data_IF_463456657209
#
_entry.id   IF_463456657209
#
_cell.length_a   1.000
_cell.length_b   1.000
_cell.length_c   1.000
_cell.angle_alpha   90.00
_cell.angle_beta   90.00
_cell.angle_gamma   90.00
#
_symmetry.space_group_name_H-M   'P 1'
#
loop_
_entity.id
_entity.type
_entity.pdbx_description
1 polymer ?
#
# COMPACT_ATOMS: atom_id res chain seq x y z
N UNK A 1 3.59 24.81 -6.05
CA UNK A 1 2.55 25.29 -5.29
C UNK A 1 2.35 24.52 -4.71
N UNK A 2 1.67 24.48 -3.31
CA UNK A 2 0.76 23.54 -2.22
C UNK A 2 -0.28 23.29 -3.09
N UNK A 3 -0.32 22.15 -3.73
CA UNK A 3 -1.87 21.89 -4.47
C UNK A 3 -2.83 22.29 -3.25
N UNK A 4 -4.02 22.91 -3.52
CA UNK A 4 -5.00 22.81 -2.69
C UNK A 4 -6.27 21.85 -3.01
N UNK A 5 -5.40 20.64 -1.43
CA UNK A 5 -5.93 19.90 -1.59
C UNK A 5 -7.36 19.61 -0.71
N UNK A 6 -8.30 19.13 -1.14
CA UNK A 6 -9.40 19.40 -0.57
C UNK A 6 -10.16 18.12 0.36
N UNK A 7 -9.21 16.97 -0.24
CA UNK A 7 -9.56 15.30 1.03
C UNK A 7 -8.49 14.43 0.64
N UNK A 8 -9.21 13.24 0.52
CA UNK A 8 -8.38 11.99 0.54
C UNK A 8 -9.25 10.95 -0.11
N UNK A 9 -8.29 9.94 -1.18
CA UNK A 9 -8.81 9.28 -1.50
C UNK A 9 -8.45 7.55 -0.83
N UNK A 10 -9.22 6.83 -0.15
CA UNK A 10 -8.78 5.51 0.26
C UNK A 10 -8.96 4.72 -1.01
N UNK A 11 -8.16 4.07 -1.43
CA UNK A 11 -8.10 2.86 -2.06
C UNK A 11 -7.99 1.10 -1.05
N UNK A 12 -8.91 0.23 -0.87
CA UNK A 12 -8.92 -0.52 0.07
C UNK A 12 -9.23 -1.92 -0.79
N UNK A 13 -9.32 -3.10 -0.23
CA UNK A 13 -10.33 -4.57 -0.49
C UNK A 13 -10.93 -5.16 1.17
N UNK A 14 -11.76 -5.24 1.14
CA UNK A 14 -12.81 -5.36 2.63
C UNK A 14 -12.33 -7.26 3.12
N UNK A 15 -11.85 -8.49 2.22
CA UNK A 15 -11.81 -9.40 3.01
C UNK A 15 -11.70 -10.54 2.19
N UNK A 16 -11.96 -11.62 2.44
CA UNK A 16 -12.40 -12.61 1.81
C UNK A 16 -13.15 -14.17 1.55
N UNK A 17 -14.53 -13.29 1.99
CA UNK A 17 -15.78 -14.18 2.13
C UNK A 17 -16.24 -14.50 1.37
N UNK A 18 -16.45 -13.46 0.41
CA UNK A 18 -16.96 -13.35 -1.19
C UNK A 18 -16.16 -13.11 -2.18
N UNK A 19 -15.98 -13.36 -3.43
CA UNK A 19 -15.24 -12.66 -4.45
C UNK A 19 -15.35 -11.13 -4.79
N UNK A 20 -16.04 -10.74 -4.49
CA UNK A 20 -16.50 -9.45 -4.69
C UNK A 20 -15.29 -8.55 -3.37
N UNK A 21 -15.08 -8.81 -2.23
CA UNK A 21 -14.65 -8.55 -1.34
C UNK A 21 -12.82 -8.62 -1.79
N UNK A 22 -12.41 -9.17 -2.38
CA UNK A 22 -11.23 -9.45 -2.94
C UNK A 22 -10.89 -8.56 -4.53
N UNK A 23 -11.64 -7.55 -4.03
CA UNK A 23 -11.71 -6.69 -5.33
C UNK A 23 -11.30 -5.15 -4.79
N UNK A 24 -10.84 -3.97 -5.51
CA UNK A 24 -10.45 -2.54 -4.99
C UNK A 24 -12.24 -1.79 -4.99
N UNK A 25 -11.98 -1.67 -3.27
CA UNK A 25 -13.19 -0.21 -3.29
C UNK A 25 -12.39 1.05 -3.19
N UNK A 26 -13.20 1.76 -3.12
CA UNK A 26 -12.65 3.03 -2.84
C UNK A 26 -13.75 4.31 -1.96
N UNK A 27 -12.77 4.89 -0.89
CA UNK A 27 -13.60 5.50 0.33
C UNK A 27 -12.95 6.84 -0.13
N UNK A 28 -13.75 8.16 -0.26
CA UNK A 28 -13.51 9.73 0.09
C UNK A 28 -14.03 10.26 1.53
N UNK A 29 -12.48 11.21 2.24
CA UNK A 29 -12.45 11.75 3.51
C UNK A 29 -13.74 12.56 3.01
N UNK A 30 -14.26 13.13 4.61
CA UNK A 30 -15.52 14.13 4.51
C UNK A 30 -14.12 15.16 4.58
N UNK A 31 -14.02 15.92 3.29
CA UNK A 31 -12.93 17.14 3.30
C UNK A 31 -11.68 16.57 3.49
N UNK A 32 -10.89 17.78 4.08
CA UNK A 32 -9.59 17.33 4.67
C UNK A 32 -9.17 16.80 6.41
N UNK A 33 -10.72 15.49 6.74
CA UNK A 33 -10.35 15.08 7.71
C UNK A 33 -10.34 13.86 7.41
N UNK A 34 -9.21 13.32 7.72
CA UNK A 34 -8.62 11.92 7.22
C UNK A 34 -9.32 10.66 8.19
N UNK A 35 -9.99 11.20 9.13
CA UNK A 35 -10.69 10.37 10.16
C UNK A 35 -12.50 9.73 10.15
N UNK A 36 -13.04 10.58 8.91
CA UNK A 36 -14.20 10.47 8.42
C UNK A 36 -14.50 10.36 6.91
N UNK A 37 -14.52 8.84 6.57
CA UNK A 37 -15.14 8.51 5.39
C UNK A 37 -16.49 8.17 5.00
N UNK A 38 -16.57 8.55 4.09
CA UNK A 38 -17.71 8.03 2.95
C UNK A 38 -17.19 6.79 1.91
N UNK A 39 -18.22 6.26 1.92
CA UNK A 39 -17.61 4.95 0.84
C UNK A 39 -17.76 5.38 -0.45
N UNK A 40 -17.39 5.07 -1.39
CA UNK A 40 -17.87 5.51 -3.30
C UNK A 40 -18.47 4.02 -3.67
N UNK A 41 -19.14 4.86 -4.59
CA UNK A 41 -19.71 3.52 -5.53
C UNK A 41 -20.80 2.71 -4.65
N UNK A 42 -21.31 3.22 -4.06
CA UNK A 42 -22.31 2.56 -3.33
C UNK A 42 -21.89 1.42 -2.66
N UNK A 43 -20.29 1.43 -1.66
CA UNK A 43 -19.62 0.29 -1.61
C UNK A 43 -19.83 -0.93 -2.13
N UNK A 44 -20.06 -0.52 -3.71
CA UNK A 44 -19.41 -1.75 -4.89
C UNK A 44 -17.69 -2.14 -4.93
N UNK A 45 -17.38 -3.20 -5.43
CA UNK A 45 -16.48 -2.17 -5.75
C UNK A 45 -16.31 -1.95 -7.78
N UNK A 46 -14.48 -0.66 -7.46
CA UNK A 46 -14.40 0.08 -8.83
C UNK A 46 -13.61 -0.82 -9.61
N UNK A 47 -12.42 -1.25 -9.53
CA UNK A 47 -12.19 -1.80 -10.32
C UNK A 47 -12.25 -4.10 -9.82
N UNK A 48 -12.37 -4.37 -10.78
CA UNK A 48 -12.12 -5.98 -10.78
C UNK A 48 -11.38 -6.86 -11.64
N UNK A 49 -10.87 -7.57 -11.30
CA UNK A 49 -9.78 -8.40 -11.68
C UNK A 49 -10.77 -9.26 -12.61
N UNK A 50 -10.43 -9.21 -13.65
CA UNK A 50 -10.20 -10.76 -14.76
C UNK A 50 -9.25 -11.53 -15.01
N UNK A 51 -8.25 -11.16 -14.83
CA UNK A 51 -6.57 -11.96 -14.94
C UNK A 51 -6.08 -13.06 -13.51
N UNK A 52 -5.06 -13.45 -14.05
CA UNK A 52 -4.65 -14.29 -12.85
C UNK A 52 -5.33 -14.87 -12.24
N UNK A 53 -5.45 -14.68 -11.01
CA UNK A 53 -6.49 -15.45 -9.73
C UNK A 53 -7.71 -14.83 -9.76
N UNK A 54 -7.77 -13.70 -10.41
CA UNK A 54 -9.48 -13.43 -10.67
C UNK A 54 -10.06 -12.43 -9.17
N UNK A 55 -8.65 -12.05 -8.31
CA UNK A 55 -9.23 -11.10 -6.84
C UNK A 55 -7.61 -9.88 -6.92
N UNK A 56 -8.18 -8.60 -6.53
CA UNK A 56 -6.69 -7.97 -6.10
C UNK A 56 -6.79 -7.79 -4.92
N UNK A 57 -5.78 -7.43 -4.73
CA UNK A 57 -5.68 -7.49 -2.81
C UNK A 57 -4.38 -6.30 -2.56
N UNK A 58 -4.92 -5.33 -1.78
CA UNK A 58 -3.58 -4.24 -0.99
C UNK A 58 -3.49 -3.54 -2.19
N UNK A 59 -4.33 -2.81 -2.84
CA UNK A 59 -4.14 -1.47 -3.55
C UNK A 59 -3.49 -0.44 -2.83
N UNK A 60 -2.58 -0.03 -3.51
CA UNK A 60 -1.78 0.59 -3.92
C UNK A 60 -1.69 2.21 -4.94
N UNK A 61 -2.53 3.11 -4.27
CA UNK A 61 -2.64 4.42 -5.76
C UNK A 61 -1.50 5.34 -5.67
N UNK A 62 -1.00 5.82 -6.78
CA UNK A 62 0.66 6.50 -6.87
C UNK A 62 -0.28 7.81 -7.65
N UNK A 63 0.43 8.49 -7.46
CA UNK A 63 0.28 9.94 -7.79
C UNK A 63 1.97 9.98 -8.68
N UNK A 64 1.41 10.39 -9.78
CA UNK A 64 2.89 11.12 -11.08
C UNK A 64 3.20 11.98 -10.56
N UNK A 65 4.80 12.18 -10.68
CA UNK A 65 5.37 13.80 -9.79
C UNK A 65 5.02 14.93 -10.38
N UNK A 66 4.37 14.44 -11.38
CA UNK A 66 3.65 16.02 -12.86
C UNK A 66 2.63 15.88 -12.23
N UNK A 67 1.71 15.12 -11.07
CA UNK A 67 0.30 15.03 -11.04
C UNK A 67 -0.78 14.81 -11.68
N UNK A 68 -0.65 14.65 -13.21
CA UNK A 68 -1.04 14.39 -14.15
C UNK A 68 -1.43 12.56 -14.33
N UNK A 69 -1.09 12.03 -13.44
CA UNK A 69 -1.60 10.78 -13.92
C UNK A 69 -1.54 10.12 -12.58
N UNK A 70 -2.27 8.87 -12.67
CA UNK A 70 -2.46 8.13 -11.34
C UNK A 70 -1.96 6.65 -11.60
N UNK A 71 -1.28 5.98 -10.95
CA UNK A 71 -0.92 4.38 -11.13
C UNK A 71 -1.50 3.57 -9.65
N UNK A 72 -2.19 2.53 -10.29
CA UNK A 72 -2.64 1.49 -9.21
C UNK A 72 -1.88 0.35 -9.21
N UNK A 73 -1.40 -0.23 -8.35
CA UNK A 73 -0.81 -1.57 -8.22
C UNK A 73 -1.23 -2.24 -7.52
N UNK A 74 -2.00 -3.81 -7.37
CA UNK A 74 -2.37 -4.85 -6.08
C UNK A 74 -2.37 -6.25 -6.85
N UNK A 75 -1.71 -6.59 -5.88
CA UNK A 75 -1.58 -7.91 -5.70
C UNK A 75 -2.65 -9.02 -6.02
N UNK A 76 -2.02 -10.06 -7.19
CA UNK A 76 -2.91 -10.62 -7.66
C UNK A 76 -3.10 -12.20 -6.72
N UNK A 77 -4.36 -12.13 -6.22
CA UNK A 77 -4.72 -12.80 -5.77
C UNK A 77 -6.16 -13.57 -5.21
N UNK A 78 -6.63 -14.44 -5.17
CA UNK A 78 -7.89 -14.63 -4.27
C UNK A 78 -7.72 -15.82 -3.86
N UNK A 79 -8.15 -15.75 -2.34
CA UNK A 79 -8.29 -16.76 -1.41
C UNK A 79 -9.65 -17.36 -1.19
N UNK A 80 -10.64 -16.47 -1.78
CA UNK A 80 -12.11 -16.93 -2.06
C UNK A 80 -12.24 -17.99 -2.97
N UNK A 81 -11.29 -17.85 -4.63
CA UNK A 81 -11.39 -18.71 -5.56
C UNK A 81 -10.73 -19.85 -5.62
N UNK A 82 -9.48 -19.51 -4.66
CA UNK A 82 -8.04 -19.96 -4.56
C UNK A 82 -7.86 -20.34 -2.92
N UNK A 83 -8.62 -21.19 -2.30
CA UNK A 83 -8.34 -21.32 -1.15
C UNK A 83 -6.75 -21.96 -0.74
N UNK A 84 -6.15 -21.30 0.80
CA UNK A 84 -5.30 -21.92 0.93
C UNK A 84 -3.76 -21.30 1.23
N UNK A 85 -3.88 -20.58 2.07
CA UNK A 85 -2.34 -19.38 2.62
C UNK A 85 -1.04 -19.88 2.25
N UNK A 86 -1.02 -21.49 2.51
CA UNK A 86 0.27 -22.17 2.22
C UNK A 86 1.06 -21.93 0.96
N UNK A 87 -0.23 -22.23 0.01
CA UNK A 87 -0.31 -22.62 -1.13
C UNK A 87 -0.13 -20.86 -2.32
N UNK A 88 -0.42 -20.37 -1.39
CA UNK A 88 -0.60 -18.58 -2.27
C UNK A 88 0.48 -18.28 -1.93
N UNK A 89 1.76 -18.60 -0.83
CA UNK A 89 3.01 -18.05 -0.12
C UNK A 89 3.95 -18.92 -1.50
N UNK A 90 3.48 -20.01 -1.52
CA UNK A 90 4.95 -20.94 -2.20
C UNK A 90 4.42 -21.43 -3.78
N UNK A 91 3.41 -21.12 -4.37
CA UNK A 91 2.89 -21.10 -5.30
C UNK A 91 1.69 -20.43 -6.31
N UNK A 92 1.57 -19.14 -5.31
CA UNK A 92 0.78 -18.69 -6.47
C UNK A 92 1.13 -17.36 -7.01
N UNK A 93 0.29 -16.24 -7.11
CA UNK A 93 0.73 -15.40 -8.60
C UNK A 93 2.29 -14.42 -8.32
N UNK A 94 3.28 -14.80 -9.36
CA UNK A 94 4.62 -13.89 -9.96
C UNK A 94 4.04 -12.66 -9.96
N UNK A 95 2.93 -11.99 -10.08
CA UNK A 95 2.73 -11.17 -11.02
C UNK A 95 1.93 -9.73 -9.77
N UNK A 96 1.54 -8.43 -10.59
CA UNK A 96 0.70 -7.42 -9.89
C UNK A 96 -0.13 -7.12 -11.01
N UNK A 97 -1.26 -6.63 -10.32
CA UNK A 97 -1.88 -6.53 -11.55
C UNK A 97 -1.68 -5.04 -11.70
N UNK A 98 -2.09 -3.94 -12.49
CA UNK A 98 -1.99 -2.72 -12.71
C UNK A 98 -2.83 -1.90 -13.81
N UNK A 99 -3.65 -0.85 -13.15
CA UNK A 99 -4.12 0.10 -13.96
C UNK A 99 -3.45 1.72 -14.12
N UNK A 100 -4.10 2.36 -14.63
CA UNK A 100 -3.45 3.87 -14.65
C UNK A 100 -4.66 4.42 -15.29
N UNK A 101 -4.95 6.21 -14.49
CA UNK A 101 -5.82 6.95 -15.08
C UNK A 101 -5.42 8.06 -14.95
N UNK A 102 -5.88 9.12 -15.16
CA UNK A 102 -5.46 10.65 -15.73
C UNK A 102 -6.30 11.63 -14.77
N UNK A 103 -7.68 10.76 -14.59
CA UNK A 103 -8.91 11.56 -13.60
C UNK A 103 -9.25 11.25 -12.61
N UNK A 104 -9.10 9.89 -12.55
CA UNK A 104 -9.51 9.07 -10.64
C UNK A 104 -10.87 8.38 -11.42
N UNK A 105 -11.28 8.34 -12.57
CA UNK A 105 -12.68 7.82 -13.02
C UNK A 105 -12.46 7.20 -14.56
N UNK A 106 -11.65 7.23 -15.33
CA UNK A 106 -11.47 6.54 -16.49
C UNK A 106 -10.03 5.82 -16.25
N UNK A 107 -10.35 4.40 -16.38
CA UNK A 107 -8.98 3.46 -16.13
C UNK A 107 -8.98 2.85 -16.71
N UNK A 108 -7.64 2.69 -17.62
CA UNK A 108 -7.09 1.85 -18.53
C UNK A 108 -7.26 0.51 -18.16
N UNK A 109 -7.72 -0.41 -19.39
CA UNK A 109 -7.99 -1.69 -19.19
C UNK A 109 -6.86 -2.73 -18.02
N UNK A 110 -6.72 -3.35 -17.75
CA UNK A 110 -6.65 -3.90 -16.66
C UNK A 110 -5.08 -5.14 -17.38
N UNK A 111 -3.85 -4.72 -16.14
CA UNK A 111 -3.12 -5.60 -16.88
C UNK A 111 -1.79 -6.08 -15.83
N UNK A 112 -1.90 -7.00 -16.05
CA UNK A 112 -0.37 -8.07 -15.23
C UNK A 112 0.50 -8.19 -15.62
N UNK A 113 1.21 -8.37 -14.71
CA UNK A 113 3.23 -7.74 -14.60
C UNK A 113 3.49 -8.57 -14.14
N UNK A 114 4.48 -9.48 -14.19
CA UNK A 114 5.22 -10.54 -14.02
C UNK A 114 6.62 -9.74 -13.68
N UNK A 115 6.58 -9.86 -12.29
CA UNK A 115 7.53 -8.86 -11.20
C UNK A 115 8.83 -9.72 -10.40
N UNK A 116 8.26 -10.56 -10.20
CA UNK A 116 9.02 -11.66 -9.28
C UNK A 116 9.57 -12.62 -9.62
N UNK A 117 10.86 -13.26 -8.85
CA UNK A 117 11.63 -14.21 -9.92
C UNK A 117 11.29 -15.66 -10.34
N UNK A 118 11.47 -16.39 -11.15
CA UNK A 118 11.07 -17.60 -11.66
C UNK A 118 10.57 -18.47 -10.51
N UNK A 119 11.57 -18.73 -9.36
CA UNK A 119 11.45 -19.47 -7.83
C UNK A 119 10.76 -18.58 -6.72
N UNK A 120 10.07 -17.30 -6.92
CA UNK A 120 8.93 -17.37 -5.90
C UNK A 120 7.95 -17.26 -6.31
N UNK A 121 7.44 -17.64 -4.88
CA UNK A 121 6.13 -18.25 -4.45
C UNK A 121 4.77 -17.37 -4.87
N UNK A 122 5.52 -16.19 -4.62
CA UNK A 122 4.95 -14.95 -4.29
C UNK A 122 4.64 -13.13 -4.96
N UNK A 123 4.08 -12.55 -5.48
CA UNK A 123 4.48 -11.20 -5.74
C UNK A 123 2.89 -10.06 -4.80
N UNK A 124 3.74 -9.74 -3.29
CA UNK A 124 2.55 -9.46 -2.31
C UNK A 124 2.45 -8.06 -1.92
N UNK A 125 1.70 -7.11 -1.50
CA UNK A 125 1.59 -6.08 -0.87
C UNK A 125 2.26 -5.00 -1.90
N UNK A 126 2.08 -4.73 -3.20
CA UNK A 126 2.90 -4.29 -4.17
C UNK A 126 2.66 -2.61 -3.82
N UNK A 127 3.81 -1.65 -3.51
CA UNK A 127 3.86 0.17 -3.77
C UNK A 127 4.71 0.30 -4.54
N UNK A 128 4.62 1.27 -5.04
CA UNK A 128 5.09 2.42 -5.50
C UNK A 128 5.60 3.88 -5.05
N UNK A 129 7.27 3.84 -5.16
CA UNK A 129 7.90 4.70 -4.53
C UNK A 129 8.65 5.72 -5.64
N UNK A 130 8.52 7.11 -5.74
CA UNK A 130 9.36 7.83 -6.93
C UNK A 130 10.43 8.17 -6.37
N UNK A 131 11.63 7.53 -6.92
CA UNK A 131 12.75 8.12 -6.59
C UNK A 131 13.44 9.55 -7.38
N UNK A 132 12.90 10.75 -7.01
CA UNK A 132 13.84 11.98 -7.03
C UNK A 132 14.96 12.03 -7.90
N UNK A 133 16.16 11.29 -7.33
CA UNK A 133 17.65 11.58 -7.37
C UNK A 133 17.42 11.01 -8.72
N UNK A 134 17.25 9.47 -9.01
CA UNK A 134 17.40 8.65 -10.01
C UNK A 134 15.95 9.06 -11.30
N UNK A 135 15.26 9.67 -10.70
CA UNK A 135 14.25 10.06 -11.85
C UNK A 135 13.47 8.84 -12.22
N UNK A 136 13.08 7.88 -11.47
CA UNK A 136 12.46 6.70 -12.10
C UNK A 136 11.30 6.21 -10.67
N UNK A 137 10.61 5.18 -10.59
CA UNK A 137 9.78 4.72 -9.74
C UNK A 137 10.52 3.55 -9.24
N UNK A 138 10.55 2.70 -8.51
CA UNK A 138 10.19 1.65 -7.55
C UNK A 138 9.20 1.12 -7.32
N UNK A 139 8.86 -0.08 -7.49
CA UNK A 139 7.84 -0.90 -7.43
C UNK A 139 8.40 -2.02 -6.52
N UNK A 140 8.21 -2.07 -5.42
CA UNK A 140 8.16 -2.65 -4.35
C UNK A 140 7.35 -3.79 -3.91
N UNK A 141 7.48 -5.34 -3.48
CA UNK A 141 6.62 -5.71 -2.99
C UNK A 141 7.24 -7.18 -2.10
N UNK A 142 6.21 -7.90 -1.16
CA UNK A 142 6.89 -8.99 -0.46
C UNK A 142 6.71 -10.08 -1.66
N UNK A 143 7.86 -11.20 -1.28
CA UNK A 143 8.32 -12.20 -1.59
C UNK A 143 8.70 -13.40 -1.11
N UNK A 144 8.19 -14.56 -1.06
CA UNK A 144 9.36 -15.98 -0.52
C UNK A 144 9.20 -16.54 -1.81
N UNK A 145 10.79 -17.00 -1.53
CA UNK A 145 11.63 -18.05 -1.88
C UNK A 145 12.17 -19.20 -1.09
N UNK A 146 12.99 -20.31 -1.97
CA UNK A 146 13.87 -21.36 -0.95
C UNK A 146 14.73 -20.47 -0.96
N UNK A 147 15.31 -20.05 -1.81
CA UNK A 147 16.77 -19.05 -2.13
C UNK A 147 16.26 -17.63 -3.09
N UNK A 148 16.87 -16.75 -2.15
CA UNK A 148 17.24 -15.38 -2.52
C UNK A 148 18.49 -14.73 -3.01
N UNK A 149 18.91 -14.42 -3.95
CA UNK A 149 20.14 -13.76 -4.58
C UNK A 149 20.45 -13.27 -2.99
N UNK A 150 21.94 -14.01 -2.32
CA UNK A 150 22.43 -13.59 -1.27
C UNK A 150 22.50 -14.29 0.08
N UNK A 151 21.58 -15.23 -0.56
CA UNK A 151 21.16 -15.91 1.18
C UNK A 151 19.82 -16.63 1.11
N UNK A 152 20.25 -17.70 2.20
CA UNK A 152 19.15 -19.16 2.04
C UNK A 152 18.25 -18.69 3.20
N UNK A 153 16.49 -19.22 3.10
CA UNK A 153 15.55 -19.25 4.10
C UNK A 153 14.69 -18.89 3.44
N UNK A 154 13.76 -19.82 3.56
CA UNK A 154 11.99 -19.53 3.26
C UNK A 154 11.63 -18.76 4.20
N UNK A 155 11.46 -17.31 4.19
CA UNK A 155 10.86 -16.41 4.53
C UNK A 155 10.55 -15.17 3.73
N UNK A 156 9.87 -14.23 3.86
CA UNK A 156 9.48 -13.12 2.89
C UNK A 156 10.66 -12.29 3.11
N UNK A 157 10.95 -11.29 1.87
CA UNK A 157 12.03 -10.74 1.36
C UNK A 157 11.17 -9.58 0.65
N UNK A 158 11.12 -7.86 1.00
CA UNK A 158 10.64 -7.25 0.02
C UNK A 158 11.90 -6.93 -1.20
N UNK A 159 11.20 -7.37 -1.99
CA UNK A 159 11.58 -6.94 -3.59
C UNK A 159 11.03 -5.77 -3.87
N UNK A 160 12.32 -5.41 -5.45
CA UNK A 160 12.21 -4.06 -6.20
C UNK A 160 12.29 -3.85 -7.69
N UNK A 161 11.64 -3.39 -8.29
CA UNK A 161 12.55 -3.21 -9.48
C UNK A 161 12.22 -1.71 -10.17
N UNK A 162 12.91 -0.75 -10.59
CA UNK A 162 12.56 0.08 -11.05
C UNK A 162 12.34 0.31 -12.68
N UNK A 163 11.57 1.77 -12.53
CA UNK A 163 10.61 1.49 -13.93
C UNK A 163 10.69 2.75 -14.16
N UNK A 164 10.45 3.70 -15.27
CA UNK A 164 10.36 4.95 -15.93
C UNK A 164 8.98 4.95 -16.45
N UNK A 165 8.04 4.20 -16.80
CA UNK A 165 6.93 4.00 -17.79
C UNK A 165 6.02 3.04 -17.20
N UNK A 166 6.22 2.27 -16.49
CA UNK A 166 5.69 1.07 -16.48
C UNK A 166 5.52 0.05 -17.47
N UNK A 167 6.33 -0.29 -18.51
CA UNK A 167 6.13 -1.02 -19.30
C UNK A 167 7.44 -1.59 -19.25
N UNK A 168 8.50 -1.00 -19.12
CA UNK A 168 9.75 -1.60 -19.20
C UNK A 168 10.04 -1.56 -17.83
N UNK A 169 10.95 -2.63 -16.61
CA UNK A 169 11.14 -2.71 -15.85
C UNK A 169 12.31 -3.48 -15.65
N UNK A 170 12.99 -2.84 -14.80
CA UNK A 170 14.68 -3.45 -14.23
C UNK A 170 14.45 -5.05 -14.07
N UNK A 171 15.62 -5.83 -13.40
CA UNK A 171 15.71 -7.14 -12.70
C UNK A 171 15.15 -7.01 -11.79
N UNK A 172 14.71 -8.00 -11.33
CA UNK A 172 14.17 -7.89 -9.31
C UNK A 172 15.30 -7.90 -8.71
N UNK A 173 15.29 -6.92 -7.54
CA UNK A 173 16.49 -6.48 -6.45
C UNK A 173 16.01 -6.97 -5.48
N UNK A 174 16.74 -7.30 -4.32
CA UNK A 174 16.24 -7.47 -3.39
C UNK A 174 16.18 -6.29 -2.26
N UNK A 175 14.97 -5.73 -1.70
CA UNK A 175 14.90 -4.10 -0.58
C UNK A 175 14.92 -4.26 0.57
N UNK A 176 15.12 -5.04 0.85
CA UNK A 176 15.10 -5.75 2.17
C UNK A 176 14.99 -7.08 2.96
N UNK A 177 15.98 -7.42 3.29
CA UNK A 177 16.02 -8.77 3.98
C UNK A 177 16.98 -8.58 5.89
N UNK A 178 16.21 -8.86 6.42
CA UNK A 178 16.69 -8.81 7.87
C UNK A 178 16.87 -10.40 8.65
N UNK A 179 17.25 -11.55 7.59
CA UNK A 179 17.41 -12.87 8.33
C UNK A 179 15.57 -13.38 8.37
N UNK A 180 14.87 -12.54 8.60
CA UNK A 180 13.28 -13.05 8.87
C UNK A 180 12.49 -12.94 8.04
N UNK A 181 11.37 -13.07 7.88
CA UNK A 181 10.10 -12.02 7.18
C UNK A 181 9.85 -10.85 7.38
N UNK A 182 9.89 -10.16 6.16
CA UNK A 182 9.62 -8.72 6.30
C UNK A 182 8.58 -8.62 5.07
N UNK A 183 7.38 -7.93 5.15
CA UNK A 183 6.16 -7.23 4.29
C UNK A 183 5.41 -6.42 4.38
N UNK A 184 4.75 -5.60 3.60
CA UNK A 184 3.61 -5.07 3.73
C UNK A 184 4.35 -3.79 4.37
N UNK A 185 5.51 -3.62 3.28
CA UNK A 185 6.29 -1.50 3.41
C UNK A 185 5.56 -0.64 2.92
N UNK A 186 5.78 0.38 3.85
CA UNK A 186 4.87 1.95 3.09
C UNK A 186 6.04 2.80 3.81
N UNK A 187 6.17 3.84 2.20
CA UNK A 187 6.67 5.04 2.48
C UNK A 187 6.82 6.63 2.61
N UNK A 188 7.23 7.54 3.29
CA UNK A 188 6.86 8.54 3.37
C UNK A 188 8.20 9.58 3.63
N UNK A 189 8.33 10.43 2.21
CA UNK A 189 9.44 11.28 2.38
C UNK A 189 9.10 12.37 3.46
N UNK A 190 9.90 13.12 3.71
CA UNK A 190 9.62 14.25 4.89
C UNK A 190 11.49 14.92 5.42
N UNK A 191 11.25 16.02 4.47
CA UNK A 191 12.29 16.78 5.24
C UNK A 191 13.69 16.15 4.74
N UNK A 192 14.21 15.53 3.64
CA UNK A 192 15.04 14.74 2.91
C UNK A 192 15.28 13.20 3.46
N UNK A 193 14.75 13.26 4.51
CA UNK A 193 14.37 11.80 4.99
C UNK A 193 13.21 10.97 4.72
N UNK A 194 13.63 9.32 3.85
CA UNK A 194 12.31 8.28 4.01
C UNK A 194 12.31 7.46 5.05
N UNK A 195 10.77 7.78 6.19
CA UNK A 195 10.35 6.90 6.89
C UNK A 195 9.63 5.73 6.53
N UNK A 196 10.32 4.63 6.87
CA UNK A 196 9.55 3.26 6.17
C UNK A 196 8.43 2.73 7.41
N UNK A 197 7.76 2.10 7.36
CA UNK A 197 6.90 1.27 8.04
C UNK A 197 6.43 -0.22 7.54
N UNK A 198 7.15 -1.12 8.28
CA UNK A 198 6.82 -2.73 7.53
C UNK A 198 6.62 -3.25 8.45
N UNK A 199 6.15 -4.36 7.93
CA UNK A 199 5.09 -5.88 9.10
C UNK A 199 6.73 -6.60 8.70
N UNK A 200 7.23 -6.52 10.37
CA UNK A 200 7.76 -7.80 10.80
C UNK A 200 7.24 -8.30 11.73
N UNK A 201 7.76 -9.16 13.02
CA UNK A 201 7.16 -9.73 14.21
C UNK A 201 5.89 -8.81 14.39
N UNK A 202 6.02 -7.13 14.49
CA UNK A 202 5.25 -6.07 14.70
C UNK A 202 5.52 -5.12 13.57
N UNK A 203 4.97 -4.04 13.51
CA UNK A 203 5.16 -3.08 12.24
C UNK A 203 6.28 -2.45 12.94
N UNK A 204 7.10 -2.57 12.46
CA UNK A 204 8.65 -1.73 12.92
C UNK A 204 8.53 -0.10 11.78
N UNK A 205 8.89 0.83 12.61
CA UNK A 205 9.30 2.25 12.03
C UNK A 205 10.63 2.60 11.74
N UNK A 206 11.28 2.77 11.00
CA UNK A 206 12.82 3.46 10.65
C UNK A 206 13.18 4.19 9.83
N UNK A 207 13.90 4.72 9.45
CA UNK A 207 14.68 6.54 8.89
C UNK A 207 15.86 5.74 7.89
N UNK A 208 15.71 6.64 6.74
CA UNK A 208 16.61 6.12 5.97
C UNK A 208 17.22 7.65 4.90
N UNK A 209 17.72 7.80 4.51
CA UNK A 209 18.63 8.76 3.67
C UNK A 209 17.56 8.64 1.92
N UNK A 210 17.68 7.83 1.62
CA UNK A 210 17.51 7.00 0.38
C UNK A 210 16.51 5.77 -0.07
N UNK A 211 15.91 5.40 -1.12
CA UNK A 211 15.16 4.48 -1.21
C UNK A 211 16.64 3.05 -0.83
N UNK A 212 17.47 2.94 -2.02
CA UNK A 212 18.60 2.17 -2.00
C UNK A 212 19.43 2.29 -0.66
N UNK A 213 19.30 3.15 0.53
CA UNK A 213 20.23 3.15 1.33
C UNK A 213 20.33 1.92 2.21
N UNK A 214 21.88 1.72 2.31
CA UNK A 214 22.68 0.68 2.87
C UNK A 214 21.93 0.42 4.22
N UNK A 215 21.76 1.41 5.04
CA UNK A 215 21.31 1.30 6.37
C UNK A 215 19.90 2.13 6.44
N UNK A 216 18.96 1.24 7.48
CA UNK A 216 17.32 2.16 7.40
C UNK A 216 18.37 2.49 9.25
N UNK A 217 17.66 3.08 10.22
CA UNK A 217 17.91 3.32 11.28
C UNK A 217 16.58 3.09 12.50
N UNK A 218 16.53 2.38 12.66
CA UNK A 218 15.34 1.87 13.55
C UNK A 218 14.73 2.95 14.68
N UNK A 219 13.39 3.55 14.46
CA UNK A 219 12.97 4.38 15.60
C UNK A 219 11.81 3.50 16.38
N UNK A 220 11.30 2.69 16.20
CA UNK A 220 10.39 2.27 16.64
C UNK A 220 10.27 0.53 16.28
N UNK A 221 10.02 0.05 17.31
CA UNK A 221 10.47 -1.38 17.06
C UNK A 221 8.89 -2.65 17.19
N UNK A 222 7.97 -1.90 17.42
CA UNK A 222 6.63 -2.02 17.43
C UNK A 222 5.29 -0.52 17.99
N UNK A 223 5.22 -0.25 16.56
CA UNK A 223 4.37 0.75 16.39
C UNK A 223 2.85 0.18 17.09
N UNK A 224 2.32 -0.65 16.90
CA UNK A 224 0.98 -1.55 17.41
C UNK A 224 0.93 -0.90 18.86
N UNK A 225 -0.43 -0.33 19.40
CA UNK A 225 -0.68 0.15 21.37
C UNK A 225 -0.75 -1.40 21.35
N UNK A 226 -0.76 -1.30 23.04
CA UNK A 226 -0.75 -2.64 23.99
C UNK A 226 -2.16 -3.33 23.76
N UNK A 227 -3.19 -2.85 22.94
CA UNK A 227 -4.18 -3.54 23.38
C UNK A 227 -4.89 -4.04 21.57
N UNK A 228 -3.47 -3.67 21.10
CA UNK A 228 -3.50 -4.20 19.58
C UNK A 228 -3.46 -5.41 19.40
N UNK A 229 -3.66 -6.91 18.85
CA UNK A 229 -3.37 -8.33 19.00
C UNK A 229 -2.57 -8.45 18.25
N UNK A 230 -2.61 -7.85 16.16
CA UNK A 230 -1.37 -8.37 15.46
C UNK A 230 -1.69 -7.12 14.39
N UNK A 231 -0.48 -6.18 14.05
CA UNK A 231 -1.24 -5.33 13.05
C UNK A 231 -0.39 -5.80 11.43
N UNK A 232 -1.25 -5.73 10.63
CA UNK A 232 -0.26 -5.54 9.21
C UNK A 232 -0.65 -4.31 8.07
N UNK A 233 -0.20 -4.74 6.72
CA UNK A 233 -0.87 -3.59 5.83
C UNK A 233 -0.03 -2.20 6.63
N UNK A 234 0.60 -1.56 7.30
CA UNK A 234 0.43 0.23 7.05
C UNK A 234 0.41 0.50 6.02
N UNK A 235 -0.74 1.97 6.73
CA UNK A 235 -0.72 2.87 5.48
C UNK A 235 -0.10 4.54 6.07
N UNK A 236 0.76 5.09 5.48
CA UNK A 236 1.40 6.75 6.14
C UNK A 236 1.04 7.30 5.00
N UNK A 237 0.30 8.53 5.41
CA UNK A 237 -0.26 10.28 4.77
C UNK A 237 -0.07 10.52 5.65
N UNK A 238 0.29 11.91 5.47
CA UNK A 238 1.02 13.51 5.82
C UNK A 238 -0.94 14.27 5.58
N UNK A 239 -1.26 14.91 6.54
CA UNK A 239 -2.21 15.39 6.76
C UNK A 239 -1.89 16.96 5.90
N UNK A 240 -3.14 17.36 4.96
CA UNK A 240 -2.96 18.31 3.97
C UNK A 240 -3.33 19.59 4.65
N UNK A 241 -3.74 19.88 5.59
CA UNK A 241 -3.82 21.22 6.56
C UNK A 241 -3.11 21.26 7.73
N UNK A 242 -2.59 19.86 8.46
CA UNK A 242 -1.69 20.32 9.66
C UNK A 242 -0.32 19.23 9.43
N UNK A 243 0.41 19.76 10.43
CA UNK A 243 2.10 19.43 10.49
C UNK A 243 1.30 17.85 11.49
N UNK A 244 0.88 17.01 10.68
CA UNK A 244 0.71 16.04 11.44
C UNK A 244 0.47 14.33 10.35
N UNK A 245 0.67 12.93 10.78
CA UNK A 245 0.45 12.48 9.99
C UNK A 245 0.11 10.89 10.38
N UNK A 246 -0.69 10.37 9.62
CA UNK A 246 -1.73 9.50 10.43
C UNK A 246 -0.79 8.26 9.33
N UNK A 247 -1.33 7.41 10.66
CA UNK A 247 -0.86 6.00 10.64
C UNK A 247 -1.67 4.70 10.41
N UNK A 248 -2.24 4.03 9.56
CA UNK A 248 -3.66 3.12 9.31
C UNK A 248 -2.52 1.91 9.95
N UNK A 249 -3.12 1.05 10.88
CA UNK A 249 -2.54 -0.32 10.57
C UNK A 249 -3.94 -1.46 10.98
N UNK A 250 -3.94 -2.29 10.07
CA UNK A 250 -5.18 -3.31 9.58
C UNK A 250 -4.37 -4.29 10.78
N UNK A 251 -5.53 -4.48 11.79
CA UNK A 251 -6.02 -5.32 12.72
C UNK A 251 -6.35 -6.53 12.59
N UNK A 252 -5.71 -7.54 11.32
CA UNK A 252 -5.82 -8.51 10.54
C UNK A 252 -6.93 -9.54 11.48
N UNK A 253 -7.75 -10.10 11.14
CA UNK A 253 -8.85 -10.91 11.47
C UNK A 253 -9.37 -11.02 12.30
N UNK A 254 -9.53 -9.22 13.21
CA UNK A 254 -9.89 -8.59 14.10
C UNK A 254 -10.60 -7.52 13.53
N UNK A 255 -10.75 -6.07 14.14
CA UNK A 255 -11.25 -4.73 13.95
C UNK A 255 -10.83 -4.09 12.86
N UNK A 256 -10.12 -4.70 11.83
CA UNK A 256 -9.68 -3.82 10.58
C UNK A 256 -8.98 -2.70 11.44
N UNK A 257 -9.21 -1.74 10.15
CA UNK A 257 -7.94 -0.71 10.36
C UNK A 257 -7.73 -0.18 11.76
N UNK A 258 -6.71 0.50 12.66
CA UNK A 258 -6.52 1.41 13.79
C UNK A 258 -6.27 2.30 13.34
N UNK A 259 -6.39 3.57 13.27
CA UNK A 259 -5.74 4.97 12.60
C UNK A 259 -4.87 5.48 14.32
N UNK A 260 -3.52 5.88 13.55
CA UNK A 260 -2.76 6.62 14.77
C UNK A 260 -2.18 7.71 14.13
N UNK A 261 -2.03 8.61 15.14
CA UNK A 261 -1.72 9.84 14.86
C UNK A 261 -0.60 10.24 15.35
N UNK A 262 0.73 11.05 14.68
CA UNK A 262 1.28 12.04 15.27
C UNK A 262 2.31 13.26 14.59
N UNK A 263 2.68 14.13 14.93
CA UNK A 263 3.07 15.35 14.68
C UNK A 263 4.81 15.41 14.90
N UNK A 264 5.36 14.08 14.93
CA UNK A 264 6.29 14.16 14.95
C UNK A 264 6.94 12.40 14.72
N UNK A 265 7.27 12.14 13.00
CA UNK A 265 7.66 11.21 12.80
C UNK A 265 8.99 10.42 12.88
N UNK A 266 9.96 11.76 13.58
CA UNK A 266 11.50 11.28 13.97
C UNK A 266 11.01 10.67 15.74
N UNK A 267 9.79 10.80 16.39
CA UNK A 267 9.91 10.23 17.84
C UNK A 267 9.50 9.04 17.83
N UNK A 268 8.39 8.32 17.19
CA UNK A 268 7.96 7.22 17.23
C UNK A 268 6.75 7.43 18.23
N UNK A 269 6.70 8.06 18.65
CA UNK A 269 5.36 8.56 19.68
C UNK A 269 4.05 8.03 18.17
N UNK A 270 3.14 7.50 18.76
CA UNK A 270 1.85 7.16 17.98
C UNK A 270 0.83 7.25 19.14
N UNK A 271 0.01 7.79 18.81
CA UNK A 271 -1.17 7.59 20.02
C UNK A 271 -2.81 7.57 18.57
N UNK A 272 -3.58 6.73 19.55
CA UNK A 272 -5.05 6.58 18.84
C UNK A 272 -5.94 8.40 18.97
N UNK A 273 -6.20 8.13 17.78
CA UNK A 273 -7.48 9.83 18.13
C UNK A 273 -8.78 9.08 18.50
N UNK A 274 -9.38 10.45 19.23
CA UNK A 274 -10.55 9.88 20.03
C UNK A 274 -11.75 9.20 19.09
N UNK A 275 -11.69 9.44 18.41
CA UNK A 275 -13.04 9.64 17.11
C UNK A 275 -12.40 9.30 15.75
N UNK A 276 -13.02 8.34 15.35
CA UNK A 276 -13.13 7.84 13.53
C UNK A 276 -13.54 6.78 13.30
N UNK A 277 -13.95 7.05 11.60
CA UNK A 277 -14.97 6.24 11.35
C UNK A 277 -14.87 6.11 9.66
N UNK A 278 -14.16 4.72 9.59
CA UNK A 278 -13.79 4.28 8.71
C UNK A 278 -14.79 3.34 7.60
N UNK A 279 -14.42 3.39 6.56
CA UNK A 279 -15.50 2.32 5.41
C UNK A 279 -15.60 1.15 6.35
N UNK A 280 -17.12 0.22 5.64
CA UNK A 280 -17.02 -0.83 6.01
C UNK A 280 -16.40 -2.61 5.97
N UNK A 281 -15.01 -2.73 6.73
CA UNK A 281 -14.36 -3.33 6.79
C UNK A 281 -12.89 -3.01 5.97
N UNK A 282 -12.38 -1.84 5.90
CA UNK A 282 -11.45 -1.72 5.23
C UNK A 282 -10.45 -2.40 5.51
N UNK A 283 -9.42 -3.33 4.35
CA UNK A 283 -8.44 -3.83 4.73
C UNK A 283 -6.77 -2.99 3.61
N UNK A 284 -5.76 -3.83 4.13
CA UNK A 284 -4.74 -3.65 3.55
C UNK A 284 -5.25 -2.70 2.04
N UNK A 285 -4.46 -1.44 2.06
CA UNK A 285 -4.85 -0.20 0.65
C UNK A 285 -3.78 0.41 1.22
N UNK A 286 -3.78 1.96 0.65
CA UNK A 286 -3.54 3.50 0.57
C UNK A 286 -4.46 4.78 0.25
N UNK A 287 -3.61 5.61 1.10
CA UNK A 287 -4.53 6.87 0.74
C UNK A 287 -3.79 8.14 0.18
N UNK A 288 -4.15 8.97 -0.59
CA UNK A 288 -3.85 9.92 -1.40
C UNK A 288 -4.64 10.83 -1.14
N UNK A 289 -3.94 12.34 -0.71
CA UNK A 289 -4.53 13.52 -1.10
C UNK A 289 -5.23 13.74 -3.11
N UNK A 290 -6.20 14.55 -2.56
CA UNK A 290 -7.04 14.42 -3.53
C UNK A 290 -7.53 16.33 -3.89
N UNK A 291 -7.19 17.13 -4.83
CA UNK A 291 -7.28 18.38 -5.21
C UNK A 291 -9.16 18.47 -5.24
N UNK A 292 -9.58 19.55 -5.37
CA UNK A 292 -10.48 20.13 -5.51
C UNK A 292 -11.41 19.14 -6.60
N UNK A 293 -11.10 19.29 -7.86
CA UNK A 293 -11.06 18.96 -9.31
C UNK A 293 -11.65 17.52 -8.86
N UNK A 294 -10.28 16.72 -8.46
CA UNK A 294 -10.66 15.41 -8.17
C UNK A 294 -11.89 14.86 -6.89
N UNK A 295 -11.53 15.46 -6.23
CA UNK A 295 -12.93 15.43 -5.18
C UNK A 295 -14.11 15.46 -5.73
N UNK A 296 -14.25 16.68 -6.08
CA UNK A 296 -16.12 16.78 -7.33
C UNK A 296 -16.11 16.19 -7.60
N UNK A 297 -14.92 15.54 -9.00
CA UNK A 297 -14.89 14.61 -9.63
C UNK A 297 -15.74 13.35 -8.93
N UNK A 298 -14.31 12.73 -8.00
CA UNK A 298 -14.82 11.15 -7.72
C UNK A 298 -16.21 11.50 -7.21
N UNK A 299 -16.73 12.23 -6.13
CA UNK A 299 -18.34 12.68 -5.42
C UNK A 299 -19.53 12.58 -6.66
N UNK A 300 -19.36 13.28 -7.79
CA UNK A 300 -19.66 13.28 -8.50
C UNK A 300 -20.07 12.37 -9.47
N UNK A 301 -19.64 11.72 -9.57
CA UNK A 301 -19.66 9.83 -10.18
C UNK A 301 -19.56 8.52 -9.57
N UNK A 302 -19.27 8.68 -8.13
CA UNK A 302 -18.82 7.65 -7.27
C UNK A 302 -19.48 7.80 -6.04
N UNK A 303 -19.91 9.07 -5.74
CA UNK A 303 -20.73 9.42 -5.00
C UNK A 303 -21.94 8.77 -4.26
#
# INVERSE_FOLDING_TARGET
>A
MADNYAGYLFAYFKGNETADEEQVYFALSKGNDPLQWLELNGGRPVLTSALGEGGVRDPYLARSPQGDKFFLVATDLSIYRNPGWNRAVTSGSRSIMMWNSYDLIHWSDQRMVEVAPSDAGCAWAPEIFYDARHQDFKVFWASMADSFPGGSGRYHRMMYVSTKDFVQFSKPRVYMDYGYSVFDATLIEHKGHIYRFTKGKNIIQEVGQSFEHETYAMIHQQVELDFMVRGEGPIIFKSNVEEKWYLFIDEFGFRGYIPLVTSDLSSGIWQMPEHYSLPDRPRHGSVIPVTALEYERLLQVYG
#
